data_IF_452964103970
#
_entry.id   IF_452964103970
#
_cell.length_a   1.000
_cell.length_b   1.000
_cell.length_c   1.000
_cell.angle_alpha   90.00
_cell.angle_beta   90.00
_cell.angle_gamma   90.00
#
_symmetry.space_group_name_H-M   'P 1'
#
loop_
_entity.id
_entity.type
_entity.pdbx_description
1 polymer ?
#
# COMPACT_ATOMS: atom_id res chain seq x y z
N UNK A 1 22.59 7.84 -13.15
CA UNK A 1 21.34 7.45 -11.37
C UNK A 1 19.93 7.18 -11.84
N UNK A 2 20.31 5.86 -11.08
CA UNK A 2 18.82 5.22 -11.09
C UNK A 2 18.26 5.24 -10.34
N UNK A 3 17.06 6.08 -9.69
CA UNK A 3 16.57 6.16 -8.35
C UNK A 3 16.07 4.78 -7.50
N UNK A 4 16.65 4.11 -7.65
CA UNK A 4 16.16 2.69 -7.27
C UNK A 4 15.92 3.21 -5.55
N UNK A 5 14.28 3.20 -5.28
CA UNK A 5 13.85 3.29 -4.33
C UNK A 5 12.01 3.94 -4.01
N UNK A 6 11.58 3.43 -5.46
CA UNK A 6 9.95 4.30 -5.09
C UNK A 6 9.02 2.94 -6.21
N UNK A 7 8.21 1.83 -6.10
CA UNK A 7 7.63 1.19 -6.98
C UNK A 7 6.32 2.05 -7.26
N UNK A 8 6.06 1.87 -8.02
CA UNK A 8 4.16 2.43 -8.52
C UNK A 8 3.52 1.34 -8.22
N UNK A 9 2.43 1.14 -7.51
CA UNK A 9 1.16 0.31 -7.14
C UNK A 9 -0.16 0.88 -7.36
N UNK A 10 -1.19 0.26 -8.03
CA UNK A 10 -2.14 0.45 -8.21
C UNK A 10 -3.45 0.21 -7.06
N UNK A 11 -4.15 0.96 -6.56
CA UNK A 11 -5.13 0.28 -5.83
C UNK A 11 -5.99 0.07 -6.46
N UNK A 12 -6.31 -1.28 -6.23
CA UNK A 12 -7.22 -2.24 -6.77
C UNK A 12 -8.65 -1.90 -5.97
N UNK A 13 -8.95 -1.86 -4.32
CA UNK A 13 -9.71 -2.04 -3.77
C UNK A 13 -9.41 -1.65 -2.33
N UNK A 14 -10.48 -0.68 -1.90
CA UNK A 14 -10.53 0.04 -0.71
C UNK A 14 -11.31 -1.50 0.61
N UNK A 15 -10.30 -1.73 1.22
CA UNK A 15 -11.02 -3.22 2.27
C UNK A 15 -11.92 -2.56 3.12
N UNK A 16 -11.71 -0.82 4.00
CA UNK A 16 -12.14 -0.20 4.79
C UNK A 16 -11.61 0.66 5.72
N UNK A 17 -11.70 1.57 5.96
CA UNK A 17 -11.63 2.91 7.22
C UNK A 17 -11.05 1.74 8.88
N UNK A 18 -9.88 1.76 9.07
CA UNK A 18 -9.55 1.58 10.70
C UNK A 18 -9.55 2.53 11.47
N UNK A 19 -10.37 2.36 12.42
CA UNK A 19 -10.79 3.42 13.12
C UNK A 19 -9.83 4.06 13.96
N UNK A 20 -8.47 4.18 14.15
CA UNK A 20 -7.31 4.41 14.59
C UNK A 20 -6.94 5.67 13.82
N UNK A 21 -6.55 6.76 14.05
CA UNK A 21 -6.39 8.32 13.35
C UNK A 21 -7.22 8.44 11.83
N UNK A 22 -7.74 7.42 11.23
CA UNK A 22 -8.45 8.35 9.89
C UNK A 22 -7.52 7.37 9.17
N UNK A 23 -6.82 6.03 9.10
CA UNK A 23 -6.72 5.47 8.20
C UNK A 23 -7.38 4.25 7.52
N UNK A 24 -7.07 4.33 6.34
CA UNK A 24 -7.82 3.43 5.21
C UNK A 24 -6.99 2.19 4.94
N UNK A 25 -7.20 1.20 5.51
CA UNK A 25 -6.69 0.34 4.26
C UNK A 25 -6.70 -0.38 3.27
N UNK A 26 -5.99 0.04 2.30
CA UNK A 26 -6.14 -0.98 0.91
C UNK A 26 -5.62 -1.53 0.63
N UNK A 27 -5.91 -2.33 -0.85
CA UNK A 27 -5.62 -3.48 -1.71
C UNK A 27 -4.42 -2.62 -2.84
N UNK A 28 -3.41 -2.93 -2.90
CA UNK A 28 -2.47 -2.03 -3.89
C UNK A 28 -2.28 -3.37 -4.98
N UNK A 29 -1.53 -3.36 -5.90
CA UNK A 29 -1.03 -3.92 -7.02
C UNK A 29 -0.02 -3.54 -7.49
N UNK A 30 1.39 -3.99 -7.63
CA UNK A 30 2.81 -3.39 -7.88
C UNK A 30 2.73 -3.34 -9.24
N UNK A 31 2.81 -2.17 -9.80
CA UNK A 31 2.58 -1.84 -11.49
C UNK A 31 4.36 -2.23 -12.05
N UNK A 32 5.23 -1.81 -11.17
CA UNK A 32 6.84 -1.72 -11.64
C UNK A 32 7.25 -2.51 -10.92
N UNK A 33 8.84 -2.63 -11.59
CA UNK A 33 9.90 -3.16 -10.81
C UNK A 33 10.05 -4.82 -10.23
N UNK A 34 10.81 -5.23 -9.77
CA UNK A 34 11.14 -6.98 -9.51
C UNK A 34 10.13 -7.38 -8.99
N UNK A 35 8.87 -6.94 -8.15
CA UNK A 35 7.71 -7.40 -7.72
C UNK A 35 6.57 -7.22 -8.39
N UNK A 36 6.72 -7.21 -9.69
CA UNK A 36 5.52 -6.54 -10.62
C UNK A 36 4.24 -7.95 -10.34
N UNK A 37 2.86 -7.45 -10.33
CA UNK A 37 2.11 -8.19 -10.38
C UNK A 37 1.80 -8.77 -8.78
N UNK A 38 2.87 -8.15 -8.09
CA UNK A 38 2.27 -8.54 -6.41
C UNK A 38 1.19 -7.83 -5.68
N UNK A 39 0.51 -8.40 -5.03
CA UNK A 39 -0.70 -7.71 -4.11
C UNK A 39 -0.16 -7.69 -2.52
N UNK A 40 -0.24 -6.40 -2.45
CA UNK A 40 0.15 -5.79 -1.32
C UNK A 40 -1.01 -5.12 -0.46
N UNK A 41 -1.56 -5.18 0.95
CA UNK A 41 -2.09 -4.45 1.78
C UNK A 41 -1.18 -2.95 2.45
N UNK A 42 -2.10 -1.90 2.26
CA UNK A 42 -1.78 -0.93 2.55
C UNK A 42 -2.58 0.00 3.60
N UNK A 43 -1.81 0.70 4.14
CA UNK A 43 -2.54 1.29 5.06
C UNK A 43 -2.09 3.49 4.78
N UNK A 44 -2.88 3.91 4.12
CA UNK A 44 -2.72 4.74 3.45
C UNK A 44 -3.80 5.88 4.61
N UNK A 45 -3.25 7.23 4.90
CA UNK A 45 -3.78 8.04 5.60
C UNK A 45 -4.35 9.06 4.30
N UNK A 46 -5.75 9.18 4.92
CA UNK A 46 -6.64 9.90 4.37
C UNK A 46 -7.61 9.70 3.08
N UNK A 47 -8.23 10.38 2.46
CA UNK A 47 -9.65 9.46 1.41
C UNK A 47 -8.57 9.17 0.50
N UNK A 48 -8.55 7.64 -0.04
CA UNK A 48 -7.88 6.67 -0.99
C UNK A 48 -8.87 6.39 -1.78
N UNK A 49 -8.84 5.97 -3.47
CA UNK A 49 -9.95 5.54 -4.16
C UNK A 49 -9.37 4.20 -5.29
N UNK A 50 -10.33 3.88 -5.61
CA UNK A 50 -9.76 2.35 -6.42
C UNK A 50 -9.37 3.20 -7.94
N UNK A 51 -8.09 2.54 -8.41
CA UNK A 51 -7.79 3.56 -9.49
C UNK A 51 -6.55 4.06 -9.02
N UNK A 52 -6.44 4.87 -7.94
CA UNK A 52 -4.88 5.81 -7.19
C UNK A 52 -3.58 4.89 -7.00
N UNK A 53 -3.18 5.65 -7.98
CA UNK A 53 -1.63 5.44 -7.96
C UNK A 53 -0.67 5.80 -7.03
N UNK A 54 0.09 4.57 -5.38
CA UNK A 54 0.65 4.62 -4.33
C UNK A 54 2.17 4.64 -4.89
N UNK A 55 3.06 5.74 -4.54
CA UNK A 55 4.19 5.36 -4.47
C UNK A 55 5.10 4.58 -3.44
N UNK A 56 5.25 3.39 -3.56
CA UNK A 56 5.67 2.78 -2.52
C UNK A 56 7.36 2.84 -2.51
N UNK A 57 7.93 3.45 -1.38
CA UNK A 57 9.59 4.09 -0.51
C UNK A 57 10.21 2.54 0.07
N UNK A 58 9.29 1.40 0.42
CA UNK A 58 9.83 0.38 0.88
C UNK A 58 8.91 -0.78 0.35
N UNK A 59 9.64 -1.89 -0.01
CA UNK A 59 8.16 -3.28 -0.41
C UNK A 59 8.41 -3.99 0.92
N UNK A 60 9.05 -3.62 2.66
CA UNK A 60 9.21 -4.47 3.37
C UNK A 60 8.96 -3.90 4.37
N UNK A 61 8.61 -3.01 5.02
CA UNK A 61 7.10 -2.68 5.75
C UNK A 61 5.87 -3.75 5.69
N UNK A 62 5.61 -5.19 6.06
CA UNK A 62 4.57 -5.03 6.82
C UNK A 62 4.32 -4.30 7.83
N UNK A 63 3.68 -3.70 8.19
CA UNK A 63 3.04 -3.46 9.56
C UNK A 63 2.33 -4.92 10.05
N UNK A 64 3.15 -5.54 10.48
CA UNK A 64 3.09 -6.52 11.53
C UNK A 64 2.48 -6.47 12.87
N UNK A 65 1.31 -5.53 13.05
CA UNK A 65 0.63 -5.26 13.91
C UNK A 65 -0.13 -6.76 14.24
N UNK A 66 1.46 -7.48 14.65
CA UNK A 66 0.53 -8.61 15.95
C UNK A 66 -0.67 -7.41 17.19
N UNK A 67 -1.80 -7.78 16.73
CA UNK A 67 -2.95 -7.60 17.35
C UNK A 67 -2.63 -9.22 18.53
N UNK A 68 -1.64 -8.62 19.72
CA UNK A 68 -1.66 -9.90 20.77
C UNK A 68 -2.97 -9.57 21.38
N UNK A 69 -3.86 -10.48 21.13
CA UNK A 69 -5.28 -10.88 22.53
C UNK A 69 -3.72 -11.50 23.31
#
# INVERSE_FOLDING_TARGET
>A
MVEKGSWAAEVLEVLGRSGVKGIVQVKCKVLEGENKDKILIRNVSGPVRVGDILMLKETEMETVGKLQA
#
